data_IF_812452042374
#
_entry.id   IF_812452042374
#
_cell.length_a   1.000
_cell.length_b   1.000
_cell.length_c   1.000
_cell.angle_alpha   90.00
_cell.angle_beta   90.00
_cell.angle_gamma   90.00
#
_symmetry.space_group_name_H-M   'P 1'
#
loop_
_entity.id
_entity.type
_entity.pdbx_description
1 polymer ?
#
# COMPACT_ATOMS: atom_id res chain seq x y z
N UNK A 1 54.72 -47.08 -58.32
CA UNK A 1 53.05 -46.51 -57.97
C UNK A 1 52.51 -47.27 -56.95
N UNK A 2 52.36 -46.48 -55.48
CA UNK A 2 51.56 -46.94 -54.67
C UNK A 2 50.53 -45.99 -54.20
N UNK A 3 49.37 -46.33 -54.82
CA UNK A 3 48.13 -45.17 -54.88
C UNK A 3 47.93 -44.91 -53.16
N UNK A 4 47.50 -43.88 -52.86
CA UNK A 4 47.19 -43.62 -51.67
C UNK A 4 45.86 -43.45 -51.17
N UNK A 5 45.20 -44.30 -50.43
CA UNK A 5 43.87 -43.96 -50.34
C UNK A 5 43.14 -42.75 -49.56
N UNK A 6 42.19 -41.96 -50.09
CA UNK A 6 41.75 -40.45 -49.26
C UNK A 6 41.04 -40.86 -48.64
N UNK A 7 41.33 -40.09 -47.29
CA UNK A 7 40.81 -40.28 -45.96
C UNK A 7 38.71 -40.18 -46.03
N UNK A 8 38.05 -40.84 -46.07
CA UNK A 8 36.95 -40.65 -45.75
C UNK A 8 36.39 -39.74 -44.80
N UNK A 9 35.71 -38.38 -44.58
CA UNK A 9 35.43 -37.27 -44.25
C UNK A 9 34.07 -38.00 -43.03
N UNK A 10 33.74 -37.83 -42.19
CA UNK A 10 32.62 -38.41 -41.96
C UNK A 10 31.30 -37.41 -42.68
N UNK A 11 30.29 -37.70 -43.00
CA UNK A 11 29.04 -37.31 -43.34
C UNK A 11 28.45 -36.82 -42.05
N UNK A 12 28.78 -35.41 -41.55
CA UNK A 12 27.50 -35.18 -40.52
C UNK A 12 26.54 -35.38 -40.99
N UNK A 13 25.35 -36.29 -40.34
CA UNK A 13 24.09 -36.89 -40.85
C UNK A 13 23.55 -35.20 -40.68
N UNK A 14 22.90 -34.42 -41.88
CA UNK A 14 22.10 -33.68 -41.65
C UNK A 14 20.66 -33.79 -40.96
N UNK A 15 20.10 -34.41 -40.60
CA UNK A 15 18.99 -34.97 -39.49
C UNK A 15 19.11 -34.97 -38.18
N UNK A 16 20.30 -35.36 -38.01
CA UNK A 16 20.88 -35.32 -36.19
C UNK A 16 21.17 -33.57 -35.98
N UNK A 17 21.75 -32.82 -37.05
CA UNK A 17 21.99 -31.39 -36.50
C UNK A 17 20.58 -30.66 -36.76
N UNK A 18 19.44 -31.05 -37.39
CA UNK A 18 18.27 -30.07 -37.28
C UNK A 18 17.62 -30.85 -36.02
N UNK A 19 17.57 -32.17 -35.39
CA UNK A 19 16.81 -32.55 -34.27
C UNK A 19 17.57 -32.05 -33.27
N UNK A 20 19.01 -31.66 -32.89
CA UNK A 20 19.83 -31.20 -31.72
C UNK A 20 19.20 -29.63 -31.64
N UNK A 21 18.93 -29.02 -32.84
CA UNK A 21 18.63 -27.08 -33.00
C UNK A 21 17.19 -27.34 -32.45
N UNK A 22 15.78 -28.53 -33.23
CA UNK A 22 15.00 -28.26 -32.33
C UNK A 22 14.74 -28.39 -31.08
N UNK A 23 15.27 -29.71 -30.22
CA UNK A 23 15.77 -29.68 -28.90
C UNK A 23 15.89 -28.63 -28.15
N UNK A 24 17.19 -27.70 -28.56
CA UNK A 24 17.40 -27.02 -27.64
C UNK A 24 16.85 -25.42 -28.35
N UNK A 25 16.14 -24.94 -29.53
CA UNK A 25 15.06 -24.20 -29.54
C UNK A 25 13.49 -24.36 -28.34
N UNK A 26 13.65 -25.35 -28.28
CA UNK A 26 11.95 -26.06 -27.56
C UNK A 26 13.22 -25.95 -26.20
N UNK A 27 13.89 -26.33 -25.71
CA UNK A 27 14.68 -26.28 -23.91
C UNK A 27 14.40 -24.84 -23.82
N UNK A 28 14.88 -23.86 -24.77
CA UNK A 28 15.33 -21.81 -24.21
C UNK A 28 13.71 -21.62 -24.20
N UNK A 29 12.96 -22.22 -24.93
CA UNK A 29 11.63 -21.63 -25.23
C UNK A 29 10.69 -21.82 -24.22
N UNK A 30 11.15 -23.10 -23.79
CA UNK A 30 10.34 -24.04 -22.29
C UNK A 30 10.69 -23.37 -20.98
N UNK A 31 12.61 -23.49 -20.81
CA UNK A 31 12.56 -22.38 -19.99
C UNK A 31 12.22 -21.18 -19.81
N UNK A 32 12.33 -20.52 -20.47
CA UNK A 32 12.46 -18.81 -20.63
C UNK A 32 10.88 -18.37 -20.24
N UNK A 33 9.61 -19.23 -20.61
CA UNK A 33 8.58 -18.69 -20.55
C UNK A 33 8.13 -19.56 -19.22
N UNK A 34 8.19 -20.34 -18.69
CA UNK A 34 7.91 -20.63 -17.54
C UNK A 34 8.91 -19.88 -16.35
N UNK A 35 10.20 -19.55 -16.60
CA UNK A 35 10.46 -18.30 -15.77
C UNK A 35 9.91 -17.13 -15.50
N UNK A 36 9.13 -16.57 -16.91
CA UNK A 36 7.95 -15.81 -17.55
C UNK A 36 7.09 -15.95 -16.10
N UNK A 37 6.64 -17.30 -16.31
CA UNK A 37 5.14 -17.07 -15.94
C UNK A 37 5.45 -17.51 -14.35
N UNK A 38 6.10 -17.54 -13.70
CA UNK A 38 6.50 -17.57 -12.21
C UNK A 38 7.55 -16.50 -11.55
N UNK A 39 7.88 -15.24 -12.51
CA UNK A 39 7.72 -14.41 -12.12
C UNK A 39 6.26 -13.94 -11.65
N UNK A 40 5.51 -13.94 -13.17
CA UNK A 40 4.39 -13.30 -13.13
C UNK A 40 3.68 -13.85 -11.84
N UNK A 41 3.61 -15.22 -11.68
CA UNK A 41 3.11 -15.99 -10.30
C UNK A 41 2.98 -14.98 -9.06
N UNK A 42 4.70 -15.12 -8.73
CA UNK A 42 4.88 -14.14 -7.68
C UNK A 42 4.24 -12.97 -7.22
N UNK A 43 4.25 -12.10 -8.39
CA UNK A 43 3.95 -10.39 -8.77
C UNK A 43 2.62 -10.70 -8.19
N UNK A 44 1.52 -11.25 -9.21
CA UNK A 44 0.03 -10.83 -8.69
C UNK A 44 -0.20 -12.01 -7.46
N UNK A 45 -0.06 -13.24 -7.26
CA UNK A 45 0.38 -13.80 -6.58
C UNK A 45 0.13 -13.06 -4.91
N UNK A 46 1.21 -12.41 -4.90
CA UNK A 46 1.56 -11.63 -3.84
C UNK A 46 0.59 -9.89 -3.82
N UNK A 47 0.74 -9.68 -4.58
CA UNK A 47 -0.12 -8.55 -4.58
C UNK A 47 -2.22 -8.91 -4.07
N UNK A 48 -2.22 -9.96 -4.65
CA UNK A 48 -3.56 -10.80 -4.44
C UNK A 48 -3.90 -11.36 -3.16
N UNK A 49 -2.78 -11.66 -2.33
CA UNK A 49 -2.90 -12.41 -1.82
C UNK A 49 -3.78 -12.80 -0.14
N UNK A 50 -4.35 -11.86 0.02
CA UNK A 50 -5.41 -12.41 1.20
C UNK A 50 -6.52 -12.17 0.39
N UNK A 51 -7.31 -12.37 -1.00
CA UNK A 51 -8.05 -12.37 -1.68
C UNK A 51 -8.10 -13.77 -2.56
N UNK A 52 -7.08 -14.35 -1.64
CA UNK A 52 -6.85 -16.28 -2.56
C UNK A 52 -7.11 -16.95 -0.96
N UNK A 53 -8.14 -17.86 -0.90
CA UNK A 53 -8.47 -18.92 0.34
C UNK A 53 -6.92 -19.40 0.47
N UNK A 54 -6.85 -19.57 1.56
CA UNK A 54 -5.60 -20.44 2.10
C UNK A 54 -5.02 -21.72 1.97
N UNK A 55 -6.23 -22.62 0.77
CA UNK A 55 -5.74 -23.58 0.03
C UNK A 55 -4.92 -22.78 -1.30
N UNK A 56 -5.54 -21.79 -1.89
CA UNK A 56 -4.75 -21.36 -3.14
C UNK A 56 -3.29 -20.38 -2.93
N UNK A 57 -3.56 -20.03 -1.71
CA UNK A 57 -2.06 -19.50 -1.24
C UNK A 57 -1.25 -20.77 -0.97
N UNK A 58 -1.32 -21.76 -0.54
CA UNK A 58 -0.63 -22.84 -0.58
C UNK A 58 0.09 -23.34 -1.51
N UNK A 59 -1.03 -23.94 -2.42
CA UNK A 59 -1.01 -24.27 -3.84
C UNK A 59 0.25 -23.18 -4.36
N UNK A 60 -0.15 -22.06 -4.48
CA UNK A 60 0.60 -21.13 -5.28
C UNK A 60 2.39 -21.11 -5.11
N UNK A 61 2.49 -20.95 -3.64
CA UNK A 61 3.59 -21.51 -2.91
C UNK A 61 3.93 -22.61 -3.51
N UNK A 62 4.18 -23.51 -3.03
CA UNK A 62 4.03 -24.65 -3.29
C UNK A 62 5.03 -24.85 -5.10
N UNK A 63 3.86 -24.35 -5.58
CA UNK A 63 4.01 -24.39 -7.41
C UNK A 63 5.10 -23.57 -7.56
N UNK A 64 5.25 -22.45 -7.46
CA UNK A 64 6.53 -21.31 -7.21
C UNK A 64 7.69 -21.48 -7.00
N UNK A 65 7.82 -22.90 -5.70
CA UNK A 65 9.19 -23.39 -5.37
C UNK A 65 9.19 -24.55 -6.15
N UNK A 66 8.42 -25.76 -6.81
CA UNK A 66 8.23 -26.71 -7.67
C UNK A 66 9.03 -25.94 -9.10
N UNK A 67 8.13 -24.78 -9.24
CA UNK A 67 9.04 -24.09 -10.61
C UNK A 67 10.33 -23.50 -10.60
N UNK A 68 10.39 -23.04 -9.67
CA UNK A 68 12.32 -22.50 -9.40
C UNK A 68 13.06 -24.23 -9.32
N UNK A 69 12.91 -24.61 -8.79
CA UNK A 69 13.60 -26.40 -8.48
C UNK A 69 13.45 -26.68 -10.04
N UNK A 70 12.47 -27.07 -11.01
CA UNK A 70 12.40 -27.14 -12.62
C UNK A 70 13.55 -26.04 -12.97
N UNK A 71 13.60 -24.82 -13.04
CA UNK A 71 14.44 -24.14 -14.09
C UNK A 71 15.79 -24.13 -13.66
N UNK A 72 16.31 -24.45 -12.09
CA UNK A 72 17.41 -24.62 -12.32
C UNK A 72 18.00 -26.11 -12.75
N UNK A 73 17.15 -27.50 -12.39
CA UNK A 73 17.25 -28.29 -12.96
C UNK A 73 17.50 -28.00 -14.94
N UNK A 74 17.13 -27.47 -14.92
CA UNK A 74 16.94 -26.78 -17.31
C UNK A 74 18.28 -26.45 -16.96
N UNK A 75 19.10 -25.76 -16.06
CA UNK A 75 20.31 -24.98 -16.36
C UNK A 75 21.31 -25.74 -16.38
N UNK A 76 21.03 -26.77 -15.90
CA UNK A 76 22.16 -27.88 -15.23
C UNK A 76 22.35 -29.05 -16.41
N UNK A 77 22.84 -28.90 -17.78
CA UNK A 77 22.85 -29.85 -18.12
C UNK A 77 23.24 -31.61 -18.03
N UNK A 78 24.06 -31.18 -16.56
CA UNK A 78 24.57 -32.89 -16.20
C UNK A 78 23.32 -33.37 -15.18
N UNK A 79 22.79 -32.32 -14.93
CA UNK A 79 20.85 -32.72 -13.96
C UNK A 79 19.97 -32.91 -14.68
N UNK A 80 19.98 -32.73 -15.58
CA UNK A 80 18.53 -31.93 -16.45
C UNK A 80 17.86 -33.27 -17.13
N UNK A 81 16.89 -33.77 -16.47
CA UNK A 81 15.98 -35.00 -17.13
C UNK A 81 15.05 -35.09 -17.76
N UNK A 82 15.60 -34.26 -18.65
CA UNK A 82 14.29 -34.52 -20.01
C UNK A 82 13.12 -34.64 -19.67
N UNK A 83 12.34 -33.81 -18.43
CA UNK A 83 10.73 -34.15 -18.43
C UNK A 83 10.59 -32.84 -19.18
N UNK A 84 10.28 -32.37 -20.36
CA UNK A 84 9.64 -31.22 -20.89
C UNK A 84 7.90 -31.35 -20.77
N UNK A 85 7.59 -32.29 -20.34
CA UNK A 85 5.67 -33.02 -20.40
C UNK A 85 5.49 -32.55 -18.71
N UNK A 86 6.60 -32.33 -17.58
CA UNK A 86 6.39 -31.59 -16.40
C UNK A 86 6.35 -30.10 -16.53
N UNK A 87 7.53 -29.94 -17.40
CA UNK A 87 7.21 -28.21 -17.59
C UNK A 87 6.36 -27.53 -18.21
N UNK A 88 5.89 -28.11 -19.37
CA UNK A 88 4.42 -27.75 -19.99
C UNK A 88 3.31 -27.91 -18.74
N UNK A 89 3.17 -28.88 -18.02
CA UNK A 89 2.49 -29.36 -16.95
C UNK A 89 2.38 -28.07 -15.81
N UNK A 90 3.49 -27.52 -15.35
CA UNK A 90 3.66 -26.82 -14.55
C UNK A 90 3.04 -25.38 -14.87
N UNK A 91 3.89 -25.27 -16.43
CA UNK A 91 3.33 -23.52 -17.03
C UNK A 91 2.09 -23.63 -17.33
N UNK A 92 1.40 -24.81 -17.46
CA UNK A 92 -0.50 -24.22 -17.75
C UNK A 92 -0.97 -24.33 -16.40
N UNK A 93 -0.44 -24.77 -15.04
CA UNK A 93 -1.04 -24.78 -13.52
C UNK A 93 -0.71 -23.12 -13.56
N UNK A 94 0.54 -22.73 -13.47
CA UNK A 94 1.34 -21.18 -13.30
C UNK A 94 0.20 -20.34 -14.17
N UNK A 95 0.25 -20.60 -15.07
CA UNK A 95 -0.93 -19.18 -16.22
C UNK A 95 -2.33 -19.64 -15.68
N UNK A 96 -2.72 -20.81 -14.96
CA UNK A 96 -4.12 -20.35 -14.70
C UNK A 96 -4.09 -19.83 -13.38
N UNK A 97 -3.36 -19.80 -12.39
CA UNK A 97 -3.46 -19.23 -11.05
C UNK A 97 -2.87 -18.05 -11.38
N UNK A 98 -2.34 -17.31 -12.45
CA UNK A 98 -2.22 -15.61 -12.98
C UNK A 98 -3.45 -15.28 -13.28
N UNK A 99 -4.11 -16.18 -13.97
CA UNK A 99 -5.12 -15.81 -14.70
C UNK A 99 -6.64 -15.12 -13.58
N UNK A 100 -6.24 -16.58 -12.40
CA UNK A 100 -7.21 -16.02 -11.62
C UNK A 100 -6.65 -14.94 -10.81
N UNK A 101 -5.68 -14.87 -10.11
CA UNK A 101 -4.91 -13.87 -9.95
C UNK A 101 -5.46 -12.25 -10.71
N UNK A 102 -5.34 -12.11 -11.58
CA UNK A 102 -5.36 -11.30 -12.29
C UNK A 102 -6.99 -10.67 -12.22
N UNK A 103 -7.82 -11.57 -12.49
CA UNK A 103 -9.63 -11.32 -12.28
C UNK A 103 -9.74 -10.72 -10.75
N UNK A 104 -8.66 -11.26 -9.44
CA UNK A 104 -8.85 -10.61 -8.41
C UNK A 104 -8.28 -8.82 -8.03
N UNK A 105 -7.43 -8.67 -9.22
CA UNK A 105 -6.49 -7.41 -9.68
C UNK A 105 -7.56 -6.36 -9.13
N UNK A 106 -7.82 -5.11 -8.34
CA UNK A 106 -8.38 -4.12 -8.51
C UNK A 106 -8.19 -2.69 -9.68
N UNK A 107 -6.73 -3.46 -9.43
CA UNK A 107 -5.71 -2.25 -10.26
C UNK A 107 -5.64 -2.68 -11.89
N UNK A 108 -5.53 -1.82 -13.04
CA UNK A 108 -5.76 -2.07 -14.40
C UNK A 108 -4.09 -2.42 -14.90
N UNK A 109 -3.66 -3.24 -14.96
CA UNK A 109 -2.48 -3.47 -15.50
C UNK A 109 -1.88 -2.38 -16.81
N UNK A 110 -0.87 -1.75 -16.44
CA UNK A 110 -0.20 -0.73 -17.57
C UNK A 110 0.56 -1.42 -18.14
N UNK A 111 1.37 -1.64 -17.76
CA UNK A 111 2.83 -2.63 -18.95
C UNK A 111 2.47 -3.67 -19.13
N UNK A 112 3.08 -4.50 -19.81
CA UNK A 112 3.02 -5.87 -20.38
C UNK A 112 3.66 -6.55 -19.45
N UNK A 113 3.09 -7.94 -19.66
CA UNK A 113 3.87 -9.20 -18.72
C UNK A 113 5.34 -9.55 -18.55
N UNK A 114 6.32 -8.99 -19.88
CA UNK A 114 7.64 -8.87 -19.84
C UNK A 114 8.09 -7.48 -19.21
N UNK A 115 7.37 -6.53 -19.06
CA UNK A 115 8.12 -5.53 -17.89
C UNK A 115 7.83 -5.90 -16.24
N UNK A 116 7.12 -6.44 -15.98
CA UNK A 116 6.52 -6.95 -14.59
C UNK A 116 7.59 -7.84 -14.88
N UNK A 117 8.02 -9.25 -15.55
CA UNK A 117 8.73 -10.10 -15.36
C UNK A 117 10.14 -9.48 -15.19
N UNK A 118 10.76 -8.56 -16.19
CA UNK A 118 12.08 -8.54 -16.02
C UNK A 118 12.28 -7.52 -14.47
N UNK A 119 11.22 -6.53 -14.06
CA UNK A 119 11.43 -6.22 -12.77
C UNK A 119 11.50 -6.99 -12.07
N UNK A 120 10.66 -7.59 -11.62
CA UNK A 120 11.10 -8.88 -10.63
C UNK A 120 12.70 -9.69 -10.93
N UNK A 121 12.91 -10.22 -11.97
CA UNK A 121 14.39 -10.20 -12.02
C UNK A 121 14.83 -9.83 -11.63
N UNK A 122 15.07 -8.25 -11.73
CA UNK A 122 16.08 -7.07 -11.02
C UNK A 122 15.72 -6.33 -9.55
N UNK A 123 14.66 -7.61 -9.20
CA UNK A 123 14.15 -7.00 -8.00
C UNK A 123 13.90 -8.40 -6.93
N UNK A 124 14.93 -9.57 -6.46
CA UNK A 124 14.53 -10.65 -6.70
C UNK A 124 13.85 -10.61 -5.18
N UNK A 125 14.54 -9.54 -4.20
CA UNK A 125 13.92 -9.69 -2.71
C UNK A 125 12.96 -8.56 -2.54
N UNK A 126 11.64 -8.17 -3.78
CA UNK A 126 10.51 -7.67 -3.45
C UNK A 126 9.67 -8.36 -2.24
N UNK A 127 9.34 -9.54 -2.02
CA UNK A 127 8.61 -10.03 -1.38
C UNK A 127 9.15 -9.44 -0.26
N UNK A 128 10.27 -9.23 0.37
CA UNK A 128 10.40 -9.12 1.41
C UNK A 128 10.88 -6.97 1.51
N UNK A 129 11.77 -6.80 0.97
CA UNK A 129 11.55 -5.45 0.98
C UNK A 129 10.56 -4.46 -0.07
N UNK A 130 9.40 -4.95 -0.07
CA UNK A 130 8.33 -4.37 -0.96
C UNK A 130 8.69 -3.82 -2.42
N UNK A 131 7.66 -3.30 -2.86
CA UNK A 131 7.87 -2.68 -4.17
C UNK A 131 7.68 -1.37 -4.20
N UNK A 132 8.42 -0.61 -4.82
CA UNK A 132 8.45 0.91 -4.88
C UNK A 132 7.35 1.62 -5.32
N UNK A 133 7.02 2.17 -4.66
CA UNK A 133 4.78 2.99 -5.07
C UNK A 133 5.57 3.51 -6.90
N UNK A 134 6.67 3.75 -6.97
CA UNK A 134 7.31 4.77 -7.93
C UNK A 134 7.32 3.76 -9.10
N UNK A 135 7.82 2.86 -8.70
CA UNK A 135 7.96 1.61 -9.46
C UNK A 135 6.25 1.06 -10.00
N UNK A 136 5.57 0.35 -8.92
CA UNK A 136 4.29 0.39 -8.86
C UNK A 136 3.32 1.13 -10.12
N UNK A 137 3.30 2.34 -9.97
CA UNK A 137 2.30 3.10 -11.07
C UNK A 137 2.83 2.94 -12.85
N UNK A 138 4.09 2.33 -12.57
CA UNK A 138 4.72 2.11 -14.07
C UNK A 138 3.97 0.67 -14.64
N UNK A 139 3.69 -0.32 -13.25
CA UNK A 139 3.60 -1.86 -13.77
C UNK A 139 2.04 -1.48 -13.49
N UNK A 140 1.17 -0.87 -12.58
CA UNK A 140 -0.32 -0.87 -12.54
C UNK A 140 -1.10 0.32 -12.31
N UNK A 141 -1.83 0.77 -12.38
CA UNK A 141 -2.52 1.84 -12.55
C UNK A 141 -3.06 2.08 -10.95
N UNK A 142 -2.17 2.10 -10.03
CA UNK A 142 -2.61 2.73 -8.67
C UNK A 142 -3.47 4.19 -8.60
N UNK A 143 -3.37 4.97 -9.65
CA UNK A 143 -4.65 6.05 -9.86
C UNK A 143 -6.16 5.89 -9.12
N UNK A 144 -6.33 4.16 -9.88
CA UNK A 144 -7.70 4.40 -9.71
C UNK A 144 -7.92 3.52 -8.47
N UNK A 145 -7.10 3.29 -7.44
CA UNK A 145 -7.45 2.59 -6.44
C UNK A 145 -7.36 3.59 -5.39
N UNK A 146 -6.73 4.69 -5.68
CA UNK A 146 -6.37 5.93 -5.00
C UNK A 146 -7.94 7.15 -4.66
N UNK A 147 -8.48 7.09 -6.47
CA UNK A 147 -9.46 7.71 -6.18
C UNK A 147 -10.72 7.08 -5.67
N UNK A 148 -10.66 5.74 -5.48
CA UNK A 148 -11.96 5.24 -4.95
C UNK A 148 -11.75 5.17 -3.98
N UNK A 149 -10.68 5.88 -3.00
CA UNK A 149 -10.46 5.51 -1.24
C UNK A 149 -10.34 4.31 -0.85
N UNK A 150 -9.71 2.98 -1.53
CA UNK A 150 -9.40 1.48 -1.54
C UNK A 150 -7.94 1.93 -1.55
N UNK A 151 -7.59 2.10 0.02
CA UNK A 151 -6.01 2.28 -0.36
C UNK A 151 -5.72 0.36 1.26
N UNK A 152 -5.36 -0.24 1.06
CA UNK A 152 -4.28 -1.15 1.85
C UNK A 152 -4.26 -1.15 3.32
N UNK A 153 -5.11 -0.80 3.76
CA UNK A 153 -5.98 -1.33 5.06
C UNK A 153 -6.70 -2.60 4.77
N UNK A 154 -5.84 -3.65 5.09
CA UNK A 154 -6.42 -4.87 5.32
C UNK A 154 -6.44 -6.10 4.51
N UNK A 155 -6.11 -6.92 3.78
CA UNK A 155 -6.29 -7.49 2.66
C UNK A 155 -4.62 -8.30 2.75
N UNK A 156 -3.23 -7.37 2.84
CA UNK A 156 -2.47 -7.77 2.53
C UNK A 156 -1.50 -8.14 3.69
N UNK A 157 -1.21 -8.82 4.41
CA UNK A 157 -0.37 -8.98 5.50
C UNK A 157 1.08 -8.25 4.98
N UNK A 158 1.80 -7.65 5.85
CA UNK A 158 2.98 -6.80 6.51
C UNK A 158 3.07 -5.61 5.10
N UNK A 159 2.93 -4.83 5.78
CA UNK A 159 3.39 -3.51 5.41
C UNK A 159 5.36 -3.72 5.24
N UNK A 160 5.66 -3.53 3.69
CA UNK A 160 7.79 -3.48 3.82
C UNK A 160 8.00 -2.35 4.24
N UNK A 161 9.41 -2.71 5.00
CA UNK A 161 9.88 -1.56 6.10
C UNK A 161 10.08 -0.26 5.09
N UNK A 162 9.91 -0.12 4.26
CA UNK A 162 9.84 1.26 3.40
C UNK A 162 8.63 1.90 2.73
N UNK A 163 7.18 1.72 3.26
CA UNK A 163 6.39 2.12 3.13
C UNK A 163 6.00 3.13 4.15
N UNK A 164 6.88 3.39 5.19
CA UNK A 164 6.19 4.65 6.06
C UNK A 164 6.68 5.65 5.50
N UNK A 165 7.08 5.94 4.06
CA UNK A 165 7.34 7.33 3.37
C UNK A 165 5.99 8.18 4.05
N UNK A 166 6.35 9.26 4.40
CA UNK A 166 5.77 10.31 4.83
C UNK A 166 4.21 11.02 3.28
N UNK A 167 4.86 10.41 2.38
CA UNK A 167 3.88 10.34 0.54
C UNK A 167 3.04 9.17 0.30
N UNK A 168 2.94 8.03 1.36
CA UNK A 168 1.97 7.26 1.25
C UNK A 168 1.54 7.02 2.37
N UNK A 169 1.82 7.10 3.61
CA UNK A 169 0.89 5.91 4.86
C UNK A 169 0.00 7.31 4.98
N UNK A 170 0.24 8.85 5.18
CA UNK A 170 -0.56 9.48 6.11
C UNK A 170 -1.63 9.74 4.63
N UNK A 171 -1.18 9.63 3.03
CA UNK A 171 -2.38 9.84 1.98
C UNK A 171 -3.38 8.87 2.33
N UNK A 172 -3.44 7.50 2.87
CA UNK A 172 -4.53 6.42 2.79
C UNK A 172 -5.32 7.47 3.59
N UNK A 173 -5.17 7.87 4.80
CA UNK A 173 -5.97 8.42 5.78
C UNK A 173 -6.51 9.84 5.13
N UNK A 174 -6.13 10.30 4.25
CA UNK A 174 -6.37 12.13 3.77
C UNK A 174 -7.66 11.32 2.41
N UNK A 175 -7.23 10.59 1.78
CA UNK A 175 -8.12 9.90 0.96
C UNK A 175 -9.50 8.93 1.15
N UNK A 176 -9.42 8.18 2.65
CA UNK A 176 -10.47 7.85 3.15
C UNK A 176 -11.02 9.41 4.00
N UNK A 177 -10.74 10.28 4.45
CA UNK A 177 -11.39 11.57 4.89
C UNK A 177 -12.12 11.69 3.72
N UNK A 178 -11.40 12.27 2.63
CA UNK A 178 -11.93 12.67 1.37
C UNK A 178 -13.60 11.77 1.05
N UNK A 179 -12.92 10.71 1.16
CA UNK A 179 -14.24 9.75 1.03
C UNK A 179 -15.39 10.09 1.28
N UNK A 180 -15.05 9.35 2.66
CA UNK A 180 -16.49 9.74 3.72
C UNK A 180 -16.57 11.14 3.50
N UNK A 181 -15.90 12.23 3.38
CA UNK A 181 -16.27 13.73 4.15
C UNK A 181 -17.60 14.05 2.75
N UNK A 182 -16.90 13.08 1.30
CA UNK A 182 -17.84 13.93 -0.10
C UNK A 182 -19.02 12.37 -0.43
N UNK A 183 -18.93 11.36 0.47
CA UNK A 183 -20.42 10.68 0.59
C UNK A 183 -21.12 11.39 1.76
N UNK A 184 -20.69 11.87 2.42
CA UNK A 184 -21.44 12.72 3.79
C UNK A 184 -22.16 13.91 3.25
N UNK A 185 -21.48 14.37 2.24
CA UNK A 185 -21.47 15.83 1.44
C UNK A 185 -22.70 15.25 0.59
N UNK A 186 -22.94 14.61 -0.13
CA UNK A 186 -24.16 14.46 -0.80
C UNK A 186 -24.98 13.90 -0.50
N UNK A 187 -25.59 13.33 0.49
CA UNK A 187 -26.20 12.78 1.45
C UNK A 187 -26.95 13.90 2.37
N UNK A 188 -25.85 14.81 2.65
CA UNK A 188 -26.74 16.07 3.46
C UNK A 188 -27.09 17.54 2.63
N UNK A 189 -26.39 17.36 1.59
CA UNK A 189 -27.46 18.39 0.47
C UNK A 189 -28.21 17.47 -0.39
N UNK A 190 -29.04 16.02 -0.27
CA UNK A 190 -29.46 15.37 -0.80
C UNK A 190 -29.48 15.20 -2.37
N UNK A 191 -28.09 14.82 -2.82
CA UNK A 191 -27.66 14.59 -4.04
C UNK A 191 -28.51 13.27 -4.60
N UNK A 192 -27.84 12.51 -3.16
CA UNK A 192 -28.28 11.02 -3.42
C UNK A 192 -29.23 10.29 -2.82
N UNK A 193 -30.34 9.92 -3.29
CA UNK A 193 -31.17 9.48 -3.10
C UNK A 193 -31.26 7.95 -2.40
N UNK A 194 -31.61 8.11 -0.69
CA UNK A 194 -31.96 7.04 -0.02
C UNK A 194 -32.41 5.77 -1.05
N UNK A 195 -31.90 4.43 -0.48
CA UNK A 195 -32.73 2.71 -1.03
C UNK A 195 -33.10 2.80 -0.09
N UNK A 196 -34.49 2.67 -0.02
CA UNK A 196 -35.29 1.90 1.02
C UNK A 196 -35.13 0.56 1.41
N UNK A 197 -35.05 -0.22 2.14
CA UNK A 197 -35.07 -1.61 2.55
C UNK A 197 -36.33 -2.57 1.27
N UNK A 198 -37.22 -1.57 0.75
CA UNK A 198 -38.29 -2.13 0.04
C UNK A 198 -37.83 -2.23 -1.39
N UNK A 199 -36.73 -1.67 -1.54
CA UNK A 199 -36.56 -1.60 -3.19
C UNK A 199 -34.95 -1.89 -3.78
N UNK A 200 -34.68 -2.50 -2.25
CA UNK A 200 -33.39 -3.52 -2.82
C UNK A 200 -33.55 -4.68 -2.30
N UNK A 201 -33.18 -5.59 -3.10
CA UNK A 201 -32.92 -7.19 -3.05
C UNK A 201 -32.29 -7.86 -2.18
N UNK A 202 -32.35 -7.90 -0.53
CA UNK A 202 -31.38 -8.39 0.12
C UNK A 202 -30.40 -9.80 -0.02
N UNK A 203 -30.82 -10.60 -1.22
CA UNK A 203 -30.15 -11.59 -1.67
C UNK A 203 -28.98 -10.89 -2.65
N UNK A 204 -28.99 -10.11 -3.49
CA UNK A 204 -28.31 -9.51 -4.37
C UNK A 204 -27.24 -8.64 -3.69
N UNK A 205 -27.50 -8.59 -2.33
CA UNK A 205 -25.96 -7.14 -1.40
C UNK A 205 -25.44 -7.96 -0.60
N UNK A 206 -23.92 -7.73 -0.76
CA UNK A 206 -23.22 -8.93 0.57
C UNK A 206 -23.70 -8.13 1.99
N UNK A 207 -23.46 -9.43 2.31
CA UNK A 207 -24.08 -9.29 4.44
C UNK A 207 -23.29 -7.89 4.74
N UNK A 208 -21.88 -7.59 4.53
CA UNK A 208 -21.22 -6.23 4.60
C UNK A 208 -22.74 -5.05 4.75
N UNK A 209 -22.88 -5.05 3.82
CA UNK A 209 -23.55 -4.06 3.03
C UNK A 209 -25.14 -3.90 3.51
N UNK A 210 -25.49 -4.87 3.92
CA UNK A 210 -26.91 -5.39 4.95
C UNK A 210 -27.25 -4.27 6.14
N UNK A 211 -25.89 -3.85 6.78
CA UNK A 211 -25.93 -3.15 7.36
C UNK A 211 -25.88 -1.47 7.44
N UNK A 212 -26.40 -0.95 5.82
CA UNK A 212 -26.30 0.40 5.55
C UNK A 212 -27.31 1.14 5.38
N UNK A 213 -28.94 0.20 5.17
CA UNK A 213 -30.00 1.08 5.02
C UNK A 213 -30.55 2.33 6.24
N UNK A 214 -30.29 3.25 6.64
CA UNK A 214 -30.05 4.32 7.34
C UNK A 214 -30.70 5.56 6.62
N UNK A 215 -31.46 6.33 7.85
CA UNK A 215 -31.56 7.82 6.70
C UNK A 215 -30.93 8.77 6.77
N UNK A 216 -30.74 9.75 5.72
CA UNK A 216 -29.79 10.36 5.03
C UNK A 216 -29.09 11.20 6.47
N UNK A 217 -29.73 11.69 7.63
CA UNK A 217 -28.92 12.30 8.24
C UNK A 217 -28.28 11.14 9.17
N UNK A 218 -28.44 10.21 9.47
CA UNK A 218 -27.74 8.59 9.97
C UNK A 218 -26.47 8.30 9.49
N UNK A 219 -26.84 8.44 8.03
CA UNK A 219 -25.71 8.31 7.02
C UNK A 219 -24.65 9.30 6.79
N UNK A 220 -25.36 10.64 6.66
CA UNK A 220 -24.18 12.24 6.74
C UNK A 220 -23.61 11.94 8.02
N UNK A 221 -24.01 11.57 9.45
CA UNK A 221 -23.34 11.72 10.89
C UNK A 221 -22.39 10.81 11.03
N UNK A 222 -22.65 9.78 10.34
CA UNK A 222 -21.47 8.60 10.42
C UNK A 222 -20.26 8.70 9.41
N UNK A 223 -20.87 9.38 7.97
CA UNK A 223 -19.31 9.82 6.86
C UNK A 223 -18.82 10.97 7.78
N UNK A 224 -19.59 12.50 8.05
CA UNK A 224 -18.35 12.84 8.76
C UNK A 224 -18.02 12.70 10.12
N UNK A 225 -18.44 12.14 10.79
CA UNK A 225 -17.71 11.27 12.10
C UNK A 225 -15.88 10.79 11.34
N UNK A 226 -16.70 9.71 10.34
CA UNK A 226 -15.49 8.95 9.85
C UNK A 226 -14.31 9.55 9.26
N UNK A 227 -15.04 10.46 8.66
CA UNK A 227 -14.18 11.41 7.97
C UNK A 227 -13.26 12.18 9.01
N UNK A 228 -14.01 12.73 9.62
CA UNK A 228 -13.00 13.66 11.07
C UNK A 228 -12.05 13.16 11.54
N UNK A 229 -12.40 11.22 11.95
CA UNK A 229 -11.48 11.00 12.48
C UNK A 229 -10.12 10.20 11.50
N UNK A 230 -10.52 10.02 10.25
CA UNK A 230 -9.32 9.98 9.62
C UNK A 230 -8.56 11.11 9.17
N UNK A 231 -9.07 12.55 9.35
CA UNK A 231 -8.49 13.70 9.40
C UNK A 231 -7.61 13.73 10.50
N UNK A 232 -7.56 13.16 11.83
CA UNK A 232 -6.89 13.26 12.57
C UNK A 232 -6.09 12.19 12.72
N UNK A 233 -6.31 10.71 12.25
CA UNK A 233 -5.53 9.92 11.77
C UNK A 233 -4.30 10.22 10.40
N UNK A 234 -4.77 11.26 9.58
CA UNK A 234 -3.52 11.70 8.28
C UNK A 234 -2.55 12.52 9.47
N UNK A 235 -2.84 13.52 10.12
CA UNK A 235 -1.76 14.16 11.17
C UNK A 235 -0.77 13.21 11.56
N UNK A 236 -1.86 11.91 12.40
CA UNK A 236 -0.49 11.01 13.04
C UNK A 236 0.19 10.27 12.50
N UNK A 237 -0.19 10.27 10.96
CA UNK A 237 0.81 9.28 10.36
C UNK A 237 1.50 10.05 9.72
N UNK A 238 1.33 11.38 9.49
CA UNK A 238 2.47 12.49 8.70
C UNK A 238 3.27 12.71 9.76
N UNK A 239 3.26 13.11 10.78
CA UNK A 239 4.20 12.76 12.30
C UNK A 239 5.10 11.66 12.30
N UNK A 240 4.37 10.70 12.57
CA UNK A 240 4.88 9.10 12.87
C UNK A 240 5.83 9.14 11.30
N UNK A 241 5.66 8.89 10.29
CA UNK A 241 6.13 9.24 8.56
C UNK A 241 7.30 10.33 8.76
N UNK A 242 7.30 11.12 9.38
CA UNK A 242 8.82 12.38 8.89
C UNK A 242 9.28 11.74 10.27
N UNK A 243 9.02 11.21 11.39
CA UNK A 243 9.95 10.59 12.41
C UNK A 243 10.67 9.13 12.00
N UNK A 244 9.94 8.46 11.00
CA UNK A 244 10.61 7.40 10.83
C UNK A 244 11.50 7.01 9.47
N UNK A 245 11.42 8.33 8.33
CA UNK A 245 12.29 8.72 7.81
C UNK A 245 13.74 9.57 8.33
N UNK A 246 13.45 9.86 9.49
CA UNK A 246 14.79 11.07 9.81
C UNK A 246 15.11 9.26 11.13
N UNK A 247 14.82 8.36 11.43
CA UNK A 247 15.16 7.33 11.94
C UNK A 247 16.22 6.70 10.16
N UNK A 248 15.09 6.46 9.40
CA UNK A 248 16.37 5.73 7.99
C UNK A 248 17.54 6.49 7.64
N UNK A 249 17.56 7.16 7.60
CA UNK A 249 18.19 8.67 7.78
C UNK A 249 19.78 8.96 8.32
N UNK A 250 19.34 8.32 9.54
CA UNK A 250 20.44 8.30 10.78
C UNK A 250 20.43 9.53 11.67
N UNK A 251 19.39 10.50 11.55
CA UNK A 251 19.01 11.44 12.12
C UNK A 251 19.53 11.48 14.08
N UNK A 252 19.06 9.94 14.46
CA UNK A 252 19.37 9.64 16.15
C UNK A 252 20.80 10.04 16.34
N UNK A 253 21.37 10.18 17.62
CA UNK A 253 22.71 10.07 17.84
C UNK A 253 23.19 8.79 18.79
N UNK A 254 21.98 8.44 18.93
CA UNK A 254 22.01 7.16 20.22
C UNK A 254 20.55 6.41 19.73
N UNK A 255 20.86 5.17 20.59
CA UNK A 255 19.99 4.36 20.26
C UNK A 255 18.45 4.39 21.08
N UNK A 256 18.29 5.42 21.74
CA UNK A 256 17.34 6.27 22.72
C UNK A 256 16.65 6.92 21.73
N UNK A 257 17.43 8.03 21.26
CA UNK A 257 16.76 8.72 19.96
C UNK A 257 16.16 8.05 18.76
N UNK A 258 16.86 7.46 18.61
CA UNK A 258 16.48 5.90 17.48
C UNK A 258 15.38 5.85 17.94
N UNK A 259 14.53 5.11 19.08
CA UNK A 259 13.78 4.52 19.49
C UNK A 259 12.33 5.33 19.71
N UNK A 260 13.01 7.07 20.17
CA UNK A 260 11.82 7.99 20.15
C UNK A 260 11.49 8.44 18.65
N UNK A 261 12.45 8.26 17.76
CA UNK A 261 11.74 8.67 15.94
C UNK A 261 11.03 7.57 15.86
N UNK A 262 10.97 6.30 16.26
CA UNK A 262 10.22 5.33 15.62
C UNK A 262 8.83 5.30 16.57
N UNK A 263 8.42 6.33 17.86
CA UNK A 263 7.84 6.34 18.65
C UNK A 263 7.47 6.01 20.12
N UNK A 264 8.82 4.66 20.26
CA UNK A 264 9.08 3.56 21.20
C UNK A 264 9.80 4.73 22.12
N UNK A 265 8.82 4.72 23.22
CA UNK A 265 9.14 5.38 24.60
C UNK A 265 10.37 4.78 25.67
N UNK A 266 9.96 3.19 25.38
CA UNK A 266 10.45 2.40 26.91
C UNK A 266 10.52 1.09 25.99
N UNK A 267 11.26 0.62 26.59
CA UNK A 267 11.24 -1.14 26.28
C UNK A 267 11.80 -2.20 27.73
N UNK A 268 10.22 -2.69 27.98
CA UNK A 268 10.39 -3.81 29.34
C UNK A 268 11.67 -4.25 29.23
N UNK A 269 12.27 -4.67 30.27
CA UNK A 269 13.01 -6.26 30.56
C UNK A 269 12.58 -7.28 29.36
N UNK A 270 11.28 -7.67 29.35
CA UNK A 270 10.93 -8.53 28.99
C UNK A 270 10.54 -8.36 27.30
N UNK A 271 10.93 -7.56 26.32
CA UNK A 271 11.07 -6.70 25.29
C UNK A 271 9.83 -6.04 24.59
N UNK A 272 8.54 -5.92 25.36
CA UNK A 272 7.59 -5.21 25.22
C UNK A 272 8.00 -3.59 24.93
N UNK A 273 7.53 -3.15 23.88
CA UNK A 273 7.57 -1.51 23.76
C UNK A 273 6.27 -1.14 24.12
N UNK A 274 6.71 0.09 25.37
CA UNK A 274 6.08 1.04 25.33
C UNK A 274 5.69 2.34 24.02
N UNK A 275 5.13 3.01 23.82
CA UNK A 275 5.00 3.70 22.87
C UNK A 275 4.37 5.25 23.26
N UNK A 276 5.38 5.85 22.73
CA UNK A 276 4.79 7.43 23.17
C UNK A 276 3.63 8.08 23.02
N UNK A 277 2.92 8.90 23.44
CA UNK A 277 1.71 9.28 23.24
C UNK A 277 1.95 10.69 22.28
N UNK A 278 0.94 10.83 21.77
CA UNK A 278 1.51 12.03 20.31
C UNK A 278 2.30 13.52 20.50
N UNK A 279 1.63 13.56 22.11
CA UNK A 279 2.31 15.12 22.59
C UNK A 279 3.68 14.84 23.27
N UNK A 280 4.24 13.54 23.12
CA UNK A 280 5.87 13.47 23.22
C UNK A 280 6.65 13.12 22.10
N UNK A 281 5.19 12.60 21.07
CA UNK A 281 6.14 12.08 19.42
C UNK A 281 6.63 13.36 18.92
N UNK A 282 5.11 14.94 19.03
CA UNK A 282 5.03 15.75 18.88
C UNK A 282 6.85 16.35 19.07
N UNK A 283 6.89 16.89 20.39
CA UNK A 283 7.85 17.11 20.81
C UNK A 283 9.62 16.53 20.79
N UNK A 284 9.50 15.33 20.86
CA UNK A 284 10.80 14.19 20.60
C UNK A 284 11.30 14.40 19.17
N UNK A 285 10.20 14.08 18.21
CA UNK A 285 10.80 14.07 16.46
C UNK A 285 11.43 15.53 16.01
N UNK A 286 10.60 16.55 16.87
CA UNK A 286 11.19 17.88 16.68
C UNK A 286 11.96 18.90 16.97
N UNK A 287 12.47 18.00 18.39
CA UNK A 287 13.57 18.32 19.02
C UNK A 287 14.84 17.56 18.72
N UNK A 288 15.04 16.04 17.95
CA UNK A 288 16.34 15.63 17.26
C UNK A 288 16.19 16.22 16.24
N UNK A 289 15.20 16.40 15.01
CA UNK A 289 15.34 16.39 13.56
C UNK A 289 15.57 17.60 13.43
N UNK A 290 15.12 19.02 14.08
CA UNK A 290 15.22 20.10 13.91
C UNK A 290 16.02 21.05 14.85
N UNK A 291 16.00 19.89 16.14
CA UNK A 291 17.55 20.48 17.31
C UNK A 291 16.51 21.50 18.28
N UNK A 292 15.13 21.58 18.30
CA UNK A 292 14.26 22.28 19.34
C UNK A 292 12.73 21.73 19.55
N UNK A 293 12.66 21.35 20.60
CA UNK A 293 10.90 20.46 20.96
C UNK A 293 10.26 21.58 20.94
N UNK A 294 8.83 21.13 19.79
CA UNK A 294 7.79 21.79 20.00
C UNK A 294 7.10 22.53 20.87
N UNK A 295 6.67 23.33 21.58
CA UNK A 295 5.97 23.54 22.72
C UNK A 295 4.22 23.23 22.27
N UNK A 296 3.90 22.00 22.87
CA UNK A 296 2.58 21.35 22.41
C UNK A 296 1.68 22.22 23.31
N UNK A 297 1.46 23.15 24.29
CA UNK A 297 0.68 23.97 25.08
C UNK A 297 0.49 24.94 24.77
N UNK A 298 1.03 25.19 23.04
CA UNK A 298 0.53 26.30 22.23
C UNK A 298 0.04 25.88 20.91
N UNK A 299 -0.99 26.94 20.60
CA UNK A 299 -1.74 26.85 19.05
C UNK A 299 -0.85 26.41 17.96
N UNK A 300 -1.09 25.39 17.10
CA UNK A 300 -2.53 24.83 16.96
C UNK A 300 -2.48 23.70 17.76
N UNK A 301 -1.22 23.11 18.44
CA UNK A 301 -1.26 22.21 18.95
C UNK A 301 -2.29 21.86 20.24
N UNK A 302 -2.29 22.77 21.40
CA UNK A 302 -3.34 22.66 22.26
C UNK A 302 -4.60 22.87 22.18
N UNK A 303 -5.30 23.00 20.98
CA UNK A 303 -6.49 22.81 20.83
C UNK A 303 -6.92 21.98 20.09
N UNK A 304 -5.78 21.36 19.01
CA UNK A 304 -6.38 20.35 18.29
C UNK A 304 -5.75 18.57 19.25
N UNK A 305 -5.11 18.64 20.59
CA UNK A 305 -4.51 17.54 21.61
C UNK A 305 -5.71 17.81 22.75
N UNK A 306 -6.33 18.55 22.55
CA UNK A 306 -7.58 18.56 23.68
C UNK A 306 -8.61 18.14 23.20
N UNK A 307 -9.13 18.98 21.80
CA UNK A 307 -10.72 18.93 21.61
C UNK A 307 -10.63 17.40 20.18
N UNK A 308 -9.48 17.27 19.62
CA UNK A 308 -9.42 16.49 17.95
C UNK A 308 -9.15 15.12 18.76
N UNK A 309 -7.54 15.02 19.57
CA UNK A 309 -7.25 13.87 19.97
C UNK A 309 -7.76 13.03 20.88
N UNK A 310 -8.36 14.31 22.19
CA UNK A 310 -9.26 13.41 22.79
C UNK A 310 -10.74 12.43 22.72
N UNK A 311 -11.58 13.51 21.35
CA UNK A 311 -13.14 13.10 20.86
C UNK A 311 -12.38 11.83 20.14
N UNK A 312 -11.30 11.75 19.60
CA UNK A 312 -11.03 10.21 18.78
C UNK A 312 -10.82 8.94 19.83
N UNK A 313 -10.28 9.49 21.01
CA UNK A 313 -9.95 8.40 22.16
C UNK A 313 -11.19 7.91 22.71
N UNK A 314 -12.11 8.52 22.78
CA UNK A 314 -13.27 8.49 22.84
C UNK A 314 -14.32 7.68 22.56
N UNK A 315 -13.95 7.77 20.82
CA UNK A 315 -14.73 7.06 19.88
C UNK A 315 -14.12 5.70 19.49
N UNK A 316 -12.74 5.52 19.75
CA UNK A 316 -12.12 4.29 19.15
C UNK A 316 -11.74 3.71 20.17
N UNK A 317 -12.20 3.79 21.68
CA UNK A 317 -11.83 2.80 22.76
C UNK A 317 -13.41 2.93 23.49
N UNK A 318 -14.36 2.73 23.27
CA UNK A 318 -15.75 2.56 23.96
C UNK A 318 -15.53 2.02 24.62
N UNK A 319 -15.80 2.48 26.34
CA UNK A 319 -16.38 1.88 27.46
C UNK A 319 -17.55 2.82 27.78
N UNK A 320 -17.91 1.96 28.90
CA UNK A 320 -19.19 2.15 29.59
C UNK A 320 -18.96 3.21 30.80
N UNK A 321 -18.22 2.93 31.39
CA UNK A 321 -17.44 4.26 32.08
C UNK A 321 -17.08 5.71 31.83
N UNK A 322 -17.18 5.77 30.23
CA UNK A 322 -16.52 6.72 29.56
C UNK A 322 -17.86 7.85 29.10
N UNK A 323 -17.84 9.35 29.70
CA UNK A 323 -19.10 10.03 29.39
C UNK A 323 -18.64 9.97 27.84
N UNK A 324 -20.53 9.75 27.31
CA UNK A 324 -20.72 9.55 26.20
C UNK A 324 -20.87 10.86 25.90
N UNK A 325 -19.88 11.59 24.55
CA UNK A 325 -19.86 12.95 24.11
C UNK A 325 -21.15 12.60 23.21
N UNK A 326 -22.16 13.48 23.27
CA UNK A 326 -23.41 13.77 22.06
C UNK A 326 -22.63 14.74 21.25
N UNK A 327 -22.61 14.37 20.04
CA UNK A 327 -22.30 15.22 18.67
C UNK A 327 -23.95 15.57 17.88
N UNK A 328 -24.22 16.61 17.05
CA UNK A 328 -25.05 16.46 16.37
C UNK A 328 -24.77 16.56 15.08
N UNK A 329 -25.16 15.78 14.19
CA UNK A 329 -24.78 16.25 12.51
C UNK A 329 -24.04 17.40 12.35
N UNK A 330 -24.44 18.66 12.45
CA UNK A 330 -24.22 19.85 12.25
C UNK A 330 -22.90 20.17 12.79
N UNK A 331 -22.24 19.61 14.18
CA UNK A 331 -21.07 19.49 15.19
C UNK A 331 -20.20 18.89 14.04
N UNK A 332 -20.50 17.68 13.83
CA UNK A 332 -19.70 16.58 12.95
C UNK A 332 -19.21 17.35 11.93
N UNK A 333 -20.15 18.08 10.86
CA UNK A 333 -19.74 18.60 10.00
C UNK A 333 -18.60 19.92 10.17
N UNK A 334 -19.43 20.73 10.89
CA UNK A 334 -18.27 21.62 11.30
C UNK A 334 -16.92 21.18 11.93
N UNK A 335 -17.05 20.48 12.35
CA UNK A 335 -15.70 19.74 12.85
C UNK A 335 -14.65 19.29 11.34
N UNK A 336 -15.27 18.78 10.84
CA UNK A 336 -14.56 18.27 9.42
C UNK A 336 -14.30 19.32 8.72
N UNK A 337 -14.78 20.65 8.60
CA UNK A 337 -15.27 21.83 8.03
C UNK A 337 -14.15 22.35 8.56
N UNK A 338 -13.64 22.71 9.51
CA UNK A 338 -12.41 23.47 10.34
C UNK A 338 -10.88 22.48 10.24
N UNK A 339 -11.54 21.12 10.45
CA UNK A 339 -10.04 20.22 10.01
C UNK A 339 -9.66 21.04 8.70
N UNK A 340 -10.59 20.30 7.51
CA UNK A 340 -10.02 20.73 6.26
C UNK A 340 -9.65 22.21 6.04
N UNK A 341 -10.80 23.04 6.51
CA UNK A 341 -10.04 24.60 5.79
C UNK A 341 -8.72 25.03 6.73
N UNK A 342 -8.30 24.69 7.78
CA UNK A 342 -7.68 25.74 8.28
C UNK A 342 -6.69 24.94 9.21
N UNK A 343 -7.29 23.29 10.35
CA UNK A 343 -6.25 22.92 11.39
C UNK A 343 -5.41 21.59 10.65
N UNK A 344 -5.68 21.06 10.20
CA UNK A 344 -4.83 20.00 9.26
C UNK A 344 -3.69 20.53 8.99
N UNK A 345 -3.72 21.10 7.73
CA UNK A 345 -2.44 21.85 7.12
C UNK A 345 -1.95 23.10 8.11
N UNK A 346 -2.20 23.42 9.34
CA UNK A 346 -1.46 24.31 9.74
C UNK A 346 -0.94 23.93 11.29
N UNK A 347 -1.64 22.52 11.60
CA UNK A 347 -0.28 21.91 12.31
C UNK A 347 0.65 21.17 11.53
N UNK A 348 0.24 20.41 10.44
CA UNK A 348 1.20 20.00 9.65
C UNK A 348 2.41 20.72 9.20
N UNK A 349 2.28 21.70 8.75
CA UNK A 349 3.28 22.71 8.40
C UNK A 349 3.77 22.97 9.24
N UNK A 350 3.32 23.64 10.68
CA UNK A 350 3.94 23.77 12.12
C UNK A 350 5.44 23.00 12.00
N UNK A 351 4.68 21.38 11.93
CA UNK A 351 5.37 20.86 12.48
C UNK A 351 6.81 19.98 11.45
N UNK A 352 6.14 20.93 10.22
CA UNK A 352 7.41 19.99 9.49
C UNK A 352 8.68 21.37 9.57
N UNK A 353 7.97 22.67 9.14
CA UNK A 353 8.77 23.66 9.75
C UNK A 353 9.78 23.65 11.26
N UNK A 354 9.05 23.12 11.93
CA UNK A 354 10.30 22.77 13.34
C UNK A 354 11.07 21.52 12.95
N UNK A 355 10.37 20.99 11.67
CA UNK A 355 12.03 19.71 11.85
C UNK A 355 12.84 19.86 10.67
N UNK A 356 12.12 20.66 9.76
CA UNK A 356 13.08 20.95 8.88
C UNK A 356 13.15 22.08 8.33
N UNK A 357 13.81 23.39 8.85
CA UNK A 357 13.48 24.96 8.95
C UNK A 357 13.72 25.66 7.69
N UNK A 358 14.76 24.43 6.67
CA UNK A 358 14.98 25.18 5.34
C UNK A 358 14.56 24.43 4.58
N UNK A 359 13.61 23.65 4.70
CA UNK A 359 13.20 22.75 3.40
C UNK A 359 11.75 23.27 3.26
N UNK A 360 11.23 23.05 2.02
CA UNK A 360 9.59 23.91 1.68
C UNK A 360 9.35 22.47 2.30
N UNK A 361 8.01 22.88 2.25
CA UNK A 361 6.63 22.14 2.84
C UNK A 361 6.20 20.78 1.10
N UNK A 362 6.06 19.64 2.02
CA UNK A 362 6.13 18.68 1.00
C UNK A 362 4.73 18.93 -0.14
N UNK A 363 5.07 19.11 -1.43
CA UNK A 363 4.10 20.22 -2.25
C UNK A 363 2.98 18.72 -2.50
N UNK A 364 3.40 17.89 -2.79
CA UNK A 364 2.55 16.36 -3.22
C UNK A 364 1.72 16.50 -1.88
N UNK A 365 2.01 16.64 -0.55
CA UNK A 365 0.67 16.75 0.40
C UNK A 365 -0.24 17.73 0.91
N UNK A 366 0.71 19.05 0.34
CA UNK A 366 -0.32 20.40 -0.28
C UNK A 366 -1.41 19.76 -1.35
N UNK A 367 -1.00 19.33 -2.32
CA UNK A 367 -2.04 19.50 -3.54
C UNK A 367 -2.56 18.61 -3.22
N UNK A 368 -2.44 17.04 -2.29
CA UNK A 368 -3.23 16.53 -2.39
C UNK A 368 -4.69 16.49 -1.07
N UNK A 369 -4.30 17.83 -0.14
CA UNK A 369 -5.46 18.38 0.55
C UNK A 369 -6.07 19.13 0.08
N UNK A 370 -5.19 20.00 -0.99
CA UNK A 370 -5.72 21.02 -1.52
C UNK A 370 -6.84 20.60 -3.05
N UNK A 371 -6.30 19.58 -3.70
CA UNK A 371 -6.61 19.09 -4.71
C UNK A 371 -8.13 18.76 -4.97
N UNK A 372 -9.23 19.89 -4.78
CA UNK A 372 -11.00 19.51 -4.67
C UNK A 372 -11.26 18.23 -3.96
N UNK A 373 -10.26 17.47 -3.02
CA UNK A 373 -10.47 16.47 -2.19
C UNK A 373 -12.05 16.57 -1.76
N UNK A 374 -12.06 17.28 -1.20
CA UNK A 374 -13.18 18.05 -0.20
C UNK A 374 -14.42 18.80 -1.42
N UNK A 375 -15.56 18.14 -1.43
CA UNK A 375 -16.68 18.65 -2.03
C UNK A 375 -17.04 20.02 -1.72
N UNK A 376 -17.10 20.78 -2.12
CA UNK A 376 -18.16 22.16 -1.94
C UNK A 376 -16.87 22.80 -0.85
N UNK A 377 -15.51 22.46 -1.11
CA UNK A 377 -14.51 23.13 -0.26
C UNK A 377 -13.21 23.05 -1.35
N UNK A 378 -13.35 24.90 -1.63
CA UNK A 378 -12.39 24.85 -2.64
C UNK A 378 -11.03 25.13 -2.18
N UNK A 379 -10.12 24.29 -3.02
CA UNK A 379 -8.84 24.28 -2.44
C UNK A 379 -7.98 25.88 -1.72
N UNK A 380 -7.69 26.05 -0.65
CA UNK A 380 -6.69 26.84 -0.12
C UNK A 380 -5.88 26.99 0.39
N UNK A 381 -4.85 26.23 -0.07
CA UNK A 381 -3.73 25.39 0.38
C UNK A 381 -3.07 25.53 -1.22
N UNK A 382 -2.35 26.26 -1.85
CA UNK A 382 -1.79 26.45 -2.87
C UNK A 382 -0.12 26.11 -2.34
N UNK A 383 0.73 25.12 -3.36
CA UNK A 383 1.77 25.74 -3.27
C UNK A 383 2.35 26.70 -3.80
N UNK A 384 2.98 27.87 -2.93
CA UNK A 384 4.13 28.92 -3.35
C UNK A 384 5.09 27.99 -4.63
N UNK A 385 5.11 28.68 -5.07
CA UNK A 385 5.90 28.13 -6.34
C UNK A 385 7.59 28.61 -5.90
N UNK A 386 8.53 28.16 -5.42
CA UNK A 386 9.95 28.34 -5.51
C UNK A 386 10.46 28.82 -6.98
#
# INVERSE_FOLDING_TARGET
>A
MKKENPSSKPLIDGKQHVHLLYIYVMHVTLHNSLSKDTFLLQFYGWIVRGLLSDVDRKAIYILINKNIERLQLMQDDLKWDGRYDLVIDQQAETQRFVSEAKKKLEFKQICDDKDISDYINNNPDFTVKGIILNDLRHLVNVDKALKRGHLLHDVYHGYPEHFYLFQVDCMDYMHSAAHFYNEGYDYYYQRKTIKNYSEIDINSIHWTEQKRIQPSDEVSFRNFREAHINLIFFVESFLNSVGYHAYLSGAGKNVDEENQLRGIESITRKGFKNYSNLKQRISNISRIVGGQALDCDQEPFSTYLQTSVELRNQYVHSSVDKPKIYQTLENWKEKCDKMIDTECMGLIRKFWQACYPTQPFPIIIANAFDGNSFKGRPGKFYAEQD
#
